data_IF_272128768121
#
_entry.id   IF_272128768121
#
_cell.length_a   1.000
_cell.length_b   1.000
_cell.length_c   1.000
_cell.angle_alpha   90.00
_cell.angle_beta   90.00
_cell.angle_gamma   90.00
#
_symmetry.space_group_name_H-M   'P 1'
#
loop_
_entity.id
_entity.type
_entity.pdbx_description
1 polymer ?
#
# COMPACT_ATOMS: atom_id res chain seq x y z
N UNK A 1 -14.66 28.88 26.32
CA UNK A 1 -13.53 28.44 25.60
C UNK A 1 -13.79 27.06 24.71
N UNK A 2 -14.23 25.69 25.61
CA UNK A 2 -14.22 24.51 25.13
C UNK A 2 -15.42 24.78 23.75
N UNK A 3 -16.39 24.77 23.69
CA UNK A 3 -17.14 25.33 22.03
C UNK A 3 -16.39 25.78 20.93
N UNK A 4 -15.24 26.91 21.38
CA UNK A 4 -14.64 27.02 20.56
C UNK A 4 -13.77 26.20 19.74
N UNK A 5 -12.86 25.15 20.77
CA UNK A 5 -11.87 23.82 20.52
C UNK A 5 -12.98 22.84 19.78
N UNK A 6 -14.28 22.59 19.81
CA UNK A 6 -14.78 21.36 19.41
C UNK A 6 -15.30 21.87 17.91
N UNK A 7 -15.22 23.51 17.69
CA UNK A 7 -15.57 23.49 16.14
C UNK A 7 -14.20 23.38 16.00
N UNK A 8 -13.40 23.38 16.08
CA UNK A 8 -11.76 23.38 15.26
C UNK A 8 -11.45 22.22 15.02
N UNK A 9 -11.59 21.34 15.66
CA UNK A 9 -11.54 19.99 15.92
C UNK A 9 -12.29 19.83 15.26
N UNK A 10 -13.77 19.82 14.73
CA UNK A 10 -14.89 19.22 13.65
C UNK A 10 -14.42 19.59 12.40
N UNK A 11 -13.58 21.19 11.95
CA UNK A 11 -13.40 21.94 10.97
C UNK A 11 -12.31 20.83 10.63
N UNK A 12 -10.95 20.26 11.69
CA UNK A 12 -10.08 19.97 10.92
C UNK A 12 -10.65 18.50 10.59
N UNK A 13 -11.49 17.81 10.98
CA UNK A 13 -11.70 16.54 10.58
C UNK A 13 -12.10 16.96 9.22
N UNK A 14 -12.98 17.51 8.86
CA UNK A 14 -13.75 17.62 7.55
C UNK A 14 -12.41 17.95 6.96
N UNK A 15 -11.68 18.63 7.24
CA UNK A 15 -10.55 19.40 5.61
C UNK A 15 -9.47 18.04 5.64
N UNK A 16 -9.21 17.29 6.82
CA UNK A 16 -8.28 15.63 6.57
C UNK A 16 -9.32 14.96 5.89
N UNK A 17 -10.37 14.70 5.84
CA UNK A 17 -11.39 13.36 5.46
C UNK A 17 -11.25 14.50 3.30
N UNK A 18 -11.45 15.68 3.71
CA UNK A 18 -11.85 16.11 2.40
C UNK A 18 -10.51 16.30 1.42
N UNK A 19 -9.07 16.49 1.98
CA UNK A 19 -8.17 15.88 1.79
C UNK A 19 -7.63 14.70 0.98
N UNK A 20 -8.01 14.08 1.59
CA UNK A 20 -7.68 12.29 2.12
C UNK A 20 -9.34 11.92 0.29
N UNK A 21 -10.02 12.31 0.84
CA UNK A 21 -11.07 11.75 -0.58
C UNK A 21 -10.49 12.30 -1.64
N UNK A 22 -9.78 13.96 -1.84
CA UNK A 22 -9.28 14.55 -3.38
C UNK A 22 -8.19 13.51 -3.09
N UNK A 23 -7.23 13.42 -2.82
CA UNK A 23 -6.01 11.97 -3.20
C UNK A 23 -6.65 11.37 -3.36
N UNK A 24 -7.61 10.72 -2.74
CA UNK A 24 -7.86 9.45 -3.66
C UNK A 24 -8.83 9.00 -4.75
N UNK A 25 -9.51 10.37 -4.84
CA UNK A 25 -10.48 10.85 -6.22
C UNK A 25 -9.29 10.82 -7.98
N UNK A 26 -7.84 11.02 -6.71
CA UNK A 26 -7.21 11.39 -7.92
C UNK A 26 -5.94 10.88 -8.19
N UNK A 27 -6.54 9.44 -7.42
CA UNK A 27 -5.20 8.54 -7.98
C UNK A 27 -5.24 7.95 -9.19
N UNK A 28 -3.99 7.36 -9.80
CA UNK A 28 -3.84 7.11 -10.88
C UNK A 28 -4.55 5.89 -11.24
N UNK A 29 -4.71 5.23 -12.69
CA UNK A 29 -5.72 4.15 -12.80
C UNK A 29 -4.22 3.23 -12.62
N UNK A 30 -4.28 1.96 -12.02
CA UNK A 30 -3.02 0.74 -11.64
C UNK A 30 -3.83 -0.11 -12.54
N UNK A 31 -2.92 -0.50 -13.48
CA UNK A 31 -3.12 -1.66 -15.08
C UNK A 31 -1.80 -2.49 -14.34
N UNK A 32 -1.59 -3.54 -15.48
CA UNK A 32 -0.89 -4.08 -15.75
C UNK A 32 -0.51 -4.99 -14.45
N UNK A 33 -1.24 -5.32 -14.04
CA UNK A 33 -1.37 -6.26 -13.00
C UNK A 33 -0.53 -7.81 -12.61
N UNK A 34 -0.32 -8.48 -14.13
CA UNK A 34 0.12 -9.42 -14.26
C UNK A 34 1.62 -9.62 -14.34
N UNK A 35 1.68 -8.66 -15.12
CA UNK A 35 2.88 -7.84 -14.62
C UNK A 35 3.97 -7.52 -13.92
N UNK A 36 3.82 -6.54 -13.07
CA UNK A 36 4.10 -6.10 -11.75
C UNK A 36 4.17 -6.96 -10.71
N UNK A 37 2.62 -8.06 -10.73
CA UNK A 37 3.10 -9.11 -9.87
C UNK A 37 4.24 -9.93 -10.27
N UNK A 38 4.51 -10.25 -11.56
CA UNK A 38 5.33 -11.41 -11.72
C UNK A 38 6.85 -10.41 -11.57
N UNK A 39 7.14 -9.58 -11.96
CA UNK A 39 7.85 -8.28 -12.21
C UNK A 39 8.72 -8.58 -10.27
N UNK A 40 7.79 -8.20 -10.19
CA UNK A 40 8.11 -7.84 -8.15
C UNK A 40 8.07 -8.91 -7.52
N UNK A 41 8.22 -10.42 -8.01
CA UNK A 41 7.66 -11.09 -6.78
C UNK A 41 7.03 -11.46 -5.80
N UNK A 42 5.43 -11.52 -6.43
CA UNK A 42 4.22 -11.56 -5.88
C UNK A 42 3.61 -12.70 -6.15
N UNK A 43 2.24 -12.64 -6.51
CA UNK A 43 1.58 -13.92 -6.31
C UNK A 43 1.16 -15.02 -5.35
N UNK A 44 1.22 -16.46 -5.36
CA UNK A 44 1.09 -17.05 -3.94
C UNK A 44 2.55 -16.83 -3.00
N UNK A 45 1.80 -16.88 -1.82
CA UNK A 45 2.28 -16.38 -0.66
C UNK A 45 2.36 -17.30 0.03
N UNK A 46 3.41 -18.44 1.06
CA UNK A 46 2.88 -19.25 1.64
C UNK A 46 3.63 -18.86 3.11
N UNK A 47 2.89 -18.59 4.23
CA UNK A 47 3.33 -18.29 5.60
C UNK A 47 3.02 -19.14 6.14
N UNK A 48 3.69 -19.83 7.45
CA UNK A 48 3.13 -20.78 8.00
C UNK A 48 2.03 -21.79 7.90
N UNK A 49 2.15 -22.67 6.49
CA UNK A 49 1.19 -23.12 5.95
C UNK A 49 -0.41 -22.44 5.70
N UNK A 50 -0.37 -21.13 5.96
CA UNK A 50 -1.15 -20.23 5.16
C UNK A 50 -1.21 -19.47 4.00
N UNK A 51 -1.69 -19.72 2.83
CA UNK A 51 -1.70 -18.97 1.52
C UNK A 51 -2.33 -18.21 1.60
N UNK A 52 -1.62 -17.27 0.82
CA UNK A 52 -2.03 -15.59 0.67
C UNK A 52 -1.56 -15.20 -1.01
N UNK A 53 -1.93 -14.10 -1.63
CA UNK A 53 -1.90 -13.58 -2.57
C UNK A 53 -1.61 -11.80 -2.50
N UNK A 54 0.02 -12.01 -2.96
CA UNK A 54 0.53 -9.78 -3.33
C UNK A 54 0.11 -10.14 -4.94
N UNK A 55 -0.71 -9.22 -5.39
CA UNK A 55 -1.56 -8.78 -6.10
C UNK A 55 -0.65 -7.32 -6.16
N UNK A 56 0.07 -6.91 -7.57
CA UNK A 56 0.64 -5.44 -7.93
C UNK A 56 0.59 -5.06 -9.08
N UNK A 57 -0.30 -4.18 -9.26
CA UNK A 57 -0.51 -3.39 -10.00
C UNK A 57 0.11 -1.94 -10.20
N UNK A 58 0.66 -1.45 -11.59
CA UNK A 58 1.71 -0.58 -11.59
C UNK A 58 0.60 0.86 -12.56
N UNK A 59 0.85 1.73 -12.22
CA UNK A 59 0.70 3.40 -12.48
C UNK A 59 1.78 4.67 -12.98
N UNK A 60 1.95 5.09 -14.16
CA UNK A 60 3.18 5.66 -14.50
C UNK A 60 2.90 6.85 -14.13
N UNK A 61 3.77 7.53 -13.17
CA UNK A 61 3.74 8.99 -12.41
C UNK A 61 4.88 9.87 -13.44
N UNK A 62 5.25 10.63 -12.93
CA UNK A 62 5.98 11.96 -13.80
C UNK A 62 7.34 11.62 -13.46
N UNK A 63 7.98 10.99 -11.92
CA UNK A 63 8.89 10.55 -12.30
C UNK A 63 9.35 8.94 -12.09
N UNK A 64 8.16 7.99 -12.18
CA UNK A 64 8.57 6.63 -12.05
C UNK A 64 7.12 5.65 -12.71
N UNK A 65 7.02 5.12 -11.72
CA UNK A 65 5.84 4.09 -11.74
C UNK A 65 5.47 4.14 -10.16
N UNK A 66 4.27 4.28 -9.83
CA UNK A 66 3.56 3.82 -8.38
C UNK A 66 3.37 2.87 -8.40
N UNK A 67 3.15 1.62 -7.83
CA UNK A 67 2.81 0.59 -7.55
C UNK A 67 1.74 0.43 -6.92
N UNK A 68 0.52 -0.35 -6.82
CA UNK A 68 -0.48 -0.34 -5.74
C UNK A 68 -0.02 -2.12 -4.88
N UNK A 69 -0.01 -2.27 -4.37
CA UNK A 69 0.20 -3.93 -3.90
C UNK A 69 -0.89 -4.18 -3.08
N UNK A 70 -1.53 -4.85 -2.86
CA UNK A 70 -2.87 -5.32 -2.52
C UNK A 70 -1.91 -6.93 -2.04
N UNK A 71 -2.31 -7.72 -0.28
CA UNK A 71 -2.40 -8.77 0.12
C UNK A 71 -3.53 -9.43 0.31
N UNK A 72 -4.03 -10.33 -0.19
CA UNK A 72 -5.52 -11.30 0.08
C UNK A 72 -5.47 -12.30 0.84
N UNK A 73 -5.84 -12.83 1.88
CA UNK A 73 -6.02 -14.43 1.97
C UNK A 73 -6.69 -15.66 0.82
N UNK A 74 -6.71 -16.41 0.93
CA UNK A 74 -6.77 -17.29 0.13
C UNK A 74 -8.81 -17.54 -0.31
N UNK A 75 -9.26 -17.14 0.53
CA UNK A 75 -10.62 -16.52 0.07
C UNK A 75 -10.80 -15.13 -0.44
N UNK A 76 -9.87 -14.33 -0.68
CA UNK A 76 -9.64 -13.37 -1.68
C UNK A 76 -10.21 -12.13 -1.38
N UNK A 77 -9.99 -12.24 0.13
CA UNK A 77 -10.78 -10.67 1.48
C UNK A 77 -9.49 -9.94 1.44
N UNK A 78 -9.67 -8.66 0.93
CA UNK A 78 -8.21 -7.66 0.93
C UNK A 78 -7.71 -7.71 2.92
N UNK A 79 -6.73 -8.25 3.01
CA UNK A 79 -5.81 -7.81 4.39
C UNK A 79 -5.27 -6.67 4.47
N UNK A 80 -4.77 -6.25 3.44
CA UNK A 80 -3.60 -4.97 3.22
C UNK A 80 -3.55 -4.41 1.76
N UNK A 81 -2.99 -3.54 2.06
CA UNK A 81 -2.86 -2.24 0.89
C UNK A 81 -1.79 -1.23 1.16
N UNK A 82 -1.17 -1.50 0.08
CA UNK A 82 0.59 -0.11 0.28
C UNK A 82 0.69 0.26 -1.47
N UNK A 83 1.18 1.59 -1.14
CA UNK A 83 1.01 2.35 -2.33
C UNK A 83 2.80 2.46 -2.13
N UNK A 84 3.69 2.23 -3.38
CA UNK A 84 5.25 2.54 -3.13
C UNK A 84 5.78 3.11 -4.44
N UNK A 85 6.68 4.08 -4.44
CA UNK A 85 7.34 4.10 -5.60
C UNK A 85 8.44 3.63 -6.03
N UNK A 86 8.07 3.03 -7.86
CA UNK A 86 9.33 2.11 -8.48
C UNK A 86 9.80 2.89 -9.54
N UNK A 87 11.39 2.84 -9.14
CA UNK A 87 12.28 3.92 -10.25
C UNK A 87 13.33 2.77 -11.15
N UNK A 88 12.67 3.13 -12.05
CA UNK A 88 14.08 1.89 -13.31
C UNK A 88 15.12 1.45 -12.85
N UNK A 89 15.77 3.10 -12.63
CA UNK A 89 16.87 3.58 -12.49
C UNK A 89 17.84 3.64 -10.75
N UNK A 90 16.72 2.85 -9.94
CA UNK A 90 17.46 3.16 -8.54
C UNK A 90 18.05 1.54 -8.15
N UNK A 91 19.39 1.92 -7.66
CA UNK A 91 20.16 0.82 -7.17
C UNK A 91 19.53 0.23 -6.00
N UNK A 92 18.23 0.21 -5.57
CA UNK A 92 18.07 -0.58 -4.30
C UNK A 92 17.18 -1.61 -4.85
N UNK A 93 17.07 -2.81 -4.08
CA UNK A 93 16.08 -3.48 -4.21
C UNK A 93 14.81 -3.62 -4.46
N UNK A 94 14.14 -4.17 -5.97
CA UNK A 94 12.52 -4.30 -6.51
C UNK A 94 11.51 -4.98 -5.26
N UNK A 95 12.04 -6.44 -5.71
CA UNK A 95 11.32 -7.29 -5.55
C UNK A 95 10.80 -7.70 -4.19
N UNK A 96 9.47 -7.88 -3.82
CA UNK A 96 9.18 -8.68 -2.63
C UNK A 96 9.97 -9.45 -2.23
N UNK A 97 10.45 -9.64 -1.27
CA UNK A 97 11.45 -10.40 -0.30
C UNK A 97 10.52 -11.18 1.06
N UNK A 98 10.31 -12.39 0.94
CA UNK A 98 9.41 -13.23 1.58
C UNK A 98 10.67 -13.62 3.08
N UNK A 99 10.16 -12.59 4.55
CA UNK A 99 10.86 -12.85 5.12
C UNK A 99 9.80 -13.67 6.15
N UNK A 100 10.36 -14.37 7.37
CA UNK A 100 9.91 -15.53 8.08
C UNK A 100 8.30 -15.23 9.02
N UNK A 101 8.20 -13.73 9.08
CA UNK A 101 6.96 -13.15 9.57
C UNK A 101 6.33 -12.07 8.92
N UNK A 102 7.47 -11.78 7.44
CA UNK A 102 7.06 -10.03 6.76
C UNK A 102 7.63 -10.48 5.22
N UNK A 103 6.50 -9.83 4.66
CA UNK A 103 7.11 -9.27 3.02
C UNK A 103 7.64 -7.97 3.52
N UNK A 104 8.83 -7.65 2.37
CA UNK A 104 9.96 -6.70 2.66
C UNK A 104 9.49 -5.91 1.58
N UNK A 105 9.19 -4.50 1.55
CA UNK A 105 9.15 -4.54 -0.41
C UNK A 105 10.03 -2.51 0.02
N UNK A 106 9.91 -2.33 -1.32
CA UNK A 106 11.10 -0.61 -1.07
C UNK A 106 10.23 0.49 -2.23
N UNK A 107 9.95 1.57 -0.84
CA UNK A 107 9.39 2.58 -1.32
C UNK A 107 10.45 4.07 -1.49
N UNK A 108 11.23 3.72 -2.71
CA UNK A 108 11.72 5.30 -3.17
C UNK A 108 11.23 6.30 -2.65
N UNK A 109 9.97 6.46 -2.75
CA UNK A 109 9.65 7.88 -2.26
C UNK A 109 10.18 8.18 -0.91
N UNK A 110 10.59 7.16 -0.37
CA UNK A 110 10.73 7.95 1.39
C UNK A 110 11.85 7.45 1.84
N UNK A 111 12.55 8.15 2.32
CA UNK A 111 14.27 8.52 3.02
C UNK A 111 14.92 7.22 3.49
N UNK A 112 14.28 6.08 3.52
CA UNK A 112 14.00 4.96 4.42
C UNK A 112 13.16 3.99 3.31
N UNK A 113 13.86 3.50 2.29
CA UNK A 113 13.50 2.54 1.62
C UNK A 113 13.07 1.64 1.61
N UNK A 114 13.34 0.72 2.94
CA UNK A 114 13.10 -0.09 2.90
C UNK A 114 12.02 -0.63 3.78
N UNK A 115 10.53 -0.92 3.58
CA UNK A 115 9.97 -1.07 4.09
C UNK A 115 8.96 -2.71 4.36
N UNK A 116 8.35 -2.68 5.39
CA UNK A 116 7.64 -4.04 6.24
C UNK A 116 5.99 -4.18 5.88
N UNK A 117 6.02 -5.57 5.19
CA UNK A 117 4.25 -5.78 5.89
C UNK A 117 4.45 -7.39 6.78
N UNK A 118 4.02 -6.91 8.12
CA UNK A 118 3.82 -8.06 8.91
C UNK A 118 2.78 -9.29 8.67
N UNK A 119 2.91 -10.26 8.75
CA UNK A 119 2.31 -11.82 8.60
C UNK A 119 1.65 -12.20 9.98
N UNK A 120 0.82 -12.54 9.99
CA UNK A 120 -0.39 -11.98 9.32
C UNK A 120 -0.66 -10.61 9.76
N UNK A 121 -1.01 -9.88 8.26
CA UNK A 121 -1.47 -8.27 8.73
C UNK A 121 -2.29 -8.56 10.08
N UNK A 122 -2.10 -7.34 10.18
CA UNK A 122 -2.70 -6.34 11.56
C UNK A 122 -4.15 -6.18 10.86
N UNK A 123 -5.26 -5.77 12.04
CA UNK A 123 -6.62 -5.04 12.00
C UNK A 123 -6.40 -3.57 11.39
N UNK A 124 -5.28 -3.03 12.12
CA UNK A 124 -5.17 -1.46 11.56
C UNK A 124 -4.40 -2.05 9.97
N UNK A 125 -4.11 -3.21 9.48
CA UNK A 125 -3.73 -3.20 8.10
C UNK A 125 -5.05 -2.91 7.47
N UNK A 126 -6.07 -3.87 7.75
CA UNK A 126 -7.03 -4.03 7.23
C UNK A 126 -7.89 -3.11 7.43
N UNK A 127 -8.23 -1.84 7.62
CA UNK A 127 -8.72 -1.17 8.10
C UNK A 127 -8.19 0.10 7.57
N UNK A 128 -6.96 0.24 6.77
CA UNK A 128 -6.18 1.17 6.31
C UNK A 128 -6.42 1.18 4.69
N UNK A 129 -6.77 -0.38 4.26
CA UNK A 129 -6.25 -1.00 3.19
C UNK A 129 -8.05 -0.38 2.74
N UNK A 130 -9.18 -0.08 3.41
CA UNK A 130 -10.52 0.01 3.38
C UNK A 130 -11.00 2.01 3.02
N UNK A 131 -9.54 2.57 3.79
CA UNK A 131 -9.48 3.90 4.06
C UNK A 131 -9.35 4.62 2.80
N UNK A 132 -9.78 5.68 2.36
CA UNK A 132 -9.23 6.19 1.07
C UNK A 132 -8.24 7.05 1.17
N UNK A 133 -7.24 7.25 2.49
CA UNK A 133 -6.05 8.07 2.86
C UNK A 133 -4.88 7.45 2.90
N UNK A 134 -4.33 6.36 2.64
CA UNK A 134 -3.32 5.54 2.61
C UNK A 134 -2.97 4.54 1.61
#
# INVERSE_FOLDING_TARGET
MQIRAIRYIGLAIIIYIGIGLFFHLNRPNYGRCDFYTKELNGGSKEFHGTTYFAKLCGADIKNGTEVKFQFFDASGKLLAQRYFSYYTNSASERDLIDAMDSIIYYDNSKSDVMRSLSIPPTKWDWLRARLPLF
#
